data_IF_190920891900
#
_entry.id   IF_190920891900
#
_cell.length_a   1.000
_cell.length_b   1.000
_cell.length_c   1.000
_cell.angle_alpha   90.00
_cell.angle_beta   90.00
_cell.angle_gamma   90.00
#
_symmetry.space_group_name_H-M   'P 1'
#
loop_
_entity.id
_entity.type
_entity.pdbx_description
1 polymer ?
#
# COMPACT_ATOMS: atom_id res chain seq x y z
N UNK A 1 24.61 7.60 44.15
CA UNK A 1 24.33 6.76 43.11
C UNK A 1 23.26 6.77 42.75
N UNK A 2 22.14 6.81 43.65
CA UNK A 2 20.65 6.22 43.15
C UNK A 2 19.91 7.54 42.48
N UNK A 3 20.41 9.00 42.65
CA UNK A 3 19.95 9.81 41.65
C UNK A 3 20.57 9.90 40.27
N UNK A 4 21.70 9.56 40.25
CA UNK A 4 22.29 9.19 39.14
C UNK A 4 21.84 8.26 38.01
N UNK A 5 21.36 7.37 38.86
CA UNK A 5 20.33 5.99 38.23
C UNK A 5 19.02 6.23 37.40
N UNK A 6 18.34 7.08 38.52
CA UNK A 6 16.98 7.70 37.71
C UNK A 6 17.15 8.55 37.01
N UNK A 7 18.21 9.40 36.83
CA UNK A 7 18.30 10.42 35.73
C UNK A 7 18.78 9.65 34.33
N UNK A 8 19.55 8.49 34.78
CA UNK A 8 19.78 7.51 33.26
C UNK A 8 18.65 6.82 32.51
N UNK A 9 17.68 6.65 33.97
CA UNK A 9 16.34 5.90 33.07
C UNK A 9 15.64 6.71 32.82
N UNK A 10 15.06 8.29 33.13
CA UNK A 10 14.29 9.15 32.46
C UNK A 10 15.27 9.22 31.24
N UNK A 11 16.60 9.18 30.65
CA UNK A 11 17.01 9.92 29.90
C UNK A 11 16.99 8.68 28.96
N UNK A 12 17.15 7.51 28.83
CA UNK A 12 16.85 6.17 28.27
C UNK A 12 15.08 6.33 27.87
N UNK A 13 14.07 6.78 28.31
CA UNK A 13 12.30 7.00 28.02
C UNK A 13 12.24 7.85 27.29
N UNK A 14 13.54 9.15 26.84
CA UNK A 14 13.00 10.12 25.79
C UNK A 14 13.82 9.76 24.59
N UNK A 15 14.96 9.17 24.58
CA UNK A 15 15.19 8.95 23.79
C UNK A 15 14.56 7.39 22.85
N UNK A 16 13.65 6.95 23.03
CA UNK A 16 12.52 5.97 22.88
C UNK A 16 11.84 6.50 21.33
N UNK A 17 12.50 6.57 20.46
CA UNK A 17 11.71 7.41 19.26
C UNK A 17 10.49 6.91 18.84
N UNK A 18 9.09 6.70 18.61
CA UNK A 18 8.25 6.36 18.23
C UNK A 18 8.80 5.48 16.98
N UNK A 19 8.92 4.53 16.78
CA UNK A 19 9.09 3.49 15.40
C UNK A 19 7.57 3.18 15.01
N UNK A 20 7.16 4.46 14.19
CA UNK A 20 6.38 3.71 12.80
C UNK A 20 6.64 2.76 12.38
N UNK A 21 6.06 1.47 12.33
CA UNK A 21 6.43 0.41 11.30
C UNK A 21 5.62 1.06 10.23
N UNK A 22 6.09 1.55 9.02
CA UNK A 22 5.31 1.83 8.12
C UNK A 22 5.33 0.84 7.21
N UNK A 23 4.44 -0.14 6.49
CA UNK A 23 4.41 -0.87 5.53
C UNK A 23 4.63 -0.32 4.67
N UNK A 24 5.71 -0.90 3.78
CA UNK A 24 6.16 -0.12 2.55
C UNK A 24 5.06 -0.30 1.31
N UNK A 25 4.75 0.22 0.59
CA UNK A 25 4.11 0.62 -0.51
C UNK A 25 4.70 0.80 -1.73
N UNK A 26 4.88 -0.49 -1.62
CA UNK A 26 5.59 -1.03 -3.21
C UNK A 26 5.07 -1.88 -3.83
N UNK A 27 5.24 -1.77 -5.27
CA UNK A 27 4.65 -3.00 -5.85
C UNK A 27 5.82 -3.80 -6.65
N UNK A 28 5.94 -4.76 -6.82
CA UNK A 28 6.67 -5.71 -8.13
C UNK A 28 6.00 -5.21 -9.23
N UNK A 29 6.95 -5.13 -10.33
CA UNK A 29 6.52 -4.83 -11.25
C UNK A 29 7.90 -5.75 -12.22
N UNK A 30 7.06 -6.75 -13.30
CA UNK A 30 7.82 -7.81 -14.34
C UNK A 30 7.35 -7.54 -15.13
N UNK A 31 8.49 -7.44 -16.44
CA UNK A 31 7.67 -7.61 -17.86
C UNK A 31 8.97 -8.22 -18.58
N UNK A 32 8.43 -8.15 -20.41
CA UNK A 32 9.32 -9.18 -21.01
C UNK A 32 9.77 -8.06 -22.01
N UNK A 33 10.61 -7.39 -22.42
CA UNK A 33 11.17 -6.50 -23.70
C UNK A 33 11.67 -6.97 -24.27
N UNK A 34 11.02 -6.53 -25.53
CA UNK A 34 11.45 -7.53 -26.79
C UNK A 34 11.42 -6.14 -28.14
N UNK A 35 12.18 -6.38 -29.37
CA UNK A 35 12.15 -5.54 -30.21
C UNK A 35 10.68 -5.71 -31.29
N UNK A 36 10.73 -5.11 -31.90
CA UNK A 36 9.35 -5.03 -32.97
C UNK A 36 8.80 -6.30 -33.28
N UNK A 37 9.66 -6.85 -33.94
CA UNK A 37 9.98 -8.45 -33.95
C UNK A 37 9.55 -9.45 -33.47
N UNK A 38 9.59 -9.01 -32.56
CA UNK A 38 9.68 -9.82 -30.79
C UNK A 38 10.61 -10.74 -30.55
N UNK A 39 11.62 -10.39 -31.25
CA UNK A 39 12.99 -10.98 -30.41
C UNK A 39 13.14 -10.46 -29.09
N UNK A 40 13.86 -11.10 -28.40
CA UNK A 40 13.98 -10.55 -26.56
C UNK A 40 15.31 -9.71 -26.46
N UNK A 41 15.29 -8.49 -25.88
CA UNK A 41 16.21 -7.88 -25.86
C UNK A 41 16.87 -7.93 -24.54
N UNK A 42 18.14 -7.49 -24.62
CA UNK A 42 19.47 -8.15 -23.70
C UNK A 42 20.22 -6.27 -23.47
N UNK A 43 20.29 -6.37 -21.68
CA UNK A 43 21.53 -5.07 -21.54
C UNK A 43 20.85 -4.50 -20.58
N UNK A 44 21.60 -3.64 -19.97
CA UNK A 44 21.14 -2.52 -19.05
C UNK A 44 20.34 -1.19 -19.82
N UNK A 45 19.28 -0.76 -19.25
CA UNK A 45 18.52 0.27 -19.82
C UNK A 45 17.93 1.36 -18.91
N UNK A 46 17.92 1.74 -18.94
CA UNK A 46 17.18 3.15 -18.14
C UNK A 46 15.07 3.04 -18.48
N UNK A 47 14.69 2.63 -17.25
CA UNK A 47 13.18 2.59 -17.24
C UNK A 47 12.81 3.31 -16.38
N UNK A 48 11.58 3.90 -16.88
CA UNK A 48 10.78 4.72 -16.49
C UNK A 48 9.67 4.60 -16.27
N UNK A 49 8.65 4.88 -15.02
CA UNK A 49 7.11 4.31 -14.54
C UNK A 49 6.33 5.27 -14.52
N UNK A 50 5.07 5.50 -14.86
CA UNK A 50 3.75 6.52 -14.06
C UNK A 50 2.51 5.95 -14.37
N UNK A 51 1.79 6.51 -13.23
CA UNK A 51 0.57 5.63 -13.08
C UNK A 51 -0.34 6.36 -13.39
N UNK A 52 -1.57 6.08 -14.76
CA UNK A 52 -2.44 7.50 -14.58
C UNK A 52 -3.75 6.75 -14.75
N UNK A 53 -4.81 7.90 -14.93
CA UNK A 53 -6.32 6.93 -15.02
C UNK A 53 -7.10 6.79 -16.00
N UNK A 54 -6.23 6.73 -17.25
CA UNK A 54 -6.76 5.96 -18.35
C UNK A 54 -5.79 5.48 -19.43
N UNK A 55 -6.14 4.50 -20.24
CA UNK A 55 -5.66 3.93 -21.12
C UNK A 55 -4.70 4.44 -22.15
N UNK A 56 -4.59 5.82 -22.40
CA UNK A 56 -4.07 6.68 -23.40
C UNK A 56 -3.89 7.98 -23.57
N UNK A 57 -5.03 8.45 -22.60
CA UNK A 57 -5.14 10.08 -21.85
C UNK A 57 -5.11 10.01 -20.22
N UNK A 58 -6.02 10.90 -19.90
CA UNK A 58 -5.75 10.81 -18.56
C UNK A 58 -5.43 11.80 -18.12
N UNK A 59 -5.35 11.94 -16.51
CA UNK A 59 -4.46 12.49 -15.45
C UNK A 59 -3.18 11.70 -15.07
N UNK A 60 -2.28 12.16 -15.07
CA UNK A 60 -0.97 11.63 -14.40
C UNK A 60 -1.34 11.59 -13.03
N UNK A 61 -1.24 10.06 -12.03
CA UNK A 61 -1.22 9.95 -10.53
C UNK A 61 -0.28 10.07 -9.97
N UNK A 62 0.51 9.49 -10.92
CA UNK A 62 1.81 8.85 -10.05
C UNK A 62 2.98 8.41 -10.66
N UNK A 63 4.20 9.44 -10.19
CA UNK A 63 5.85 9.41 -11.35
C UNK A 63 5.79 10.31 -11.72
N UNK A 64 6.59 10.81 -12.63
CA UNK A 64 7.82 9.41 -12.85
C UNK A 64 8.36 8.77 -12.04
N UNK A 65 8.90 7.91 -11.82
CA UNK A 65 9.58 7.10 -11.19
C UNK A 65 10.94 6.19 -12.05
N UNK A 66 12.10 6.43 -12.23
CA UNK A 66 12.83 6.40 -13.23
C UNK A 66 14.30 5.11 -12.46
N UNK A 67 14.32 3.96 -12.68
CA UNK A 67 14.87 2.82 -12.57
C UNK A 67 16.40 3.25 -13.56
N UNK A 68 17.74 3.38 -13.08
CA UNK A 68 18.71 3.65 -14.07
C UNK A 68 19.22 2.36 -14.13
N UNK A 69 20.39 1.53 -15.37
CA UNK A 69 21.01 0.72 -15.43
C UNK A 69 19.84 -0.77 -15.22
N UNK A 70 18.72 -0.73 -15.05
CA UNK A 70 18.28 -1.98 -15.20
C UNK A 70 18.31 -3.10 -16.12
N UNK A 71 18.83 -4.48 -15.41
CA UNK A 71 19.32 -5.59 -16.32
C UNK A 71 18.55 -6.00 -16.81
N UNK A 72 18.44 -6.03 -18.37
CA UNK A 72 17.35 -7.33 -18.94
C UNK A 72 18.19 -8.29 -19.47
N UNK A 73 17.68 -9.37 -19.03
CA UNK A 73 18.01 -10.72 -19.06
C UNK A 73 17.03 -11.52 -20.19
N UNK A 74 17.19 -12.33 -21.47
CA UNK A 74 16.29 -12.85 -22.24
C UNK A 74 15.31 -12.21 -22.22
N UNK A 75 15.04 -10.91 -22.19
CA UNK A 75 14.01 -9.47 -22.51
C UNK A 75 13.67 -9.51 -21.36
N UNK A 76 13.88 -10.36 -19.87
CA UNK A 76 13.23 -10.04 -18.84
C UNK A 76 14.05 -9.26 -17.87
N UNK A 77 13.19 -8.39 -17.11
CA UNK A 77 13.27 -7.38 -15.69
C UNK A 77 12.32 -7.84 -14.42
N UNK A 78 13.07 -7.33 -13.78
CA UNK A 78 11.91 -6.94 -12.21
C UNK A 78 12.41 -5.61 -11.68
N UNK A 79 11.66 -4.50 -11.30
CA UNK A 79 11.61 -3.63 -10.44
C UNK A 79 10.75 -3.46 -9.25
N UNK A 80 11.19 -2.88 -8.81
CA UNK A 80 9.82 -2.57 -7.18
C UNK A 80 9.74 -0.75 -7.33
N UNK A 81 8.17 -0.90 -7.91
CA UNK A 81 8.11 0.67 -8.51
C UNK A 81 7.73 1.39 -6.31
N UNK A 82 7.53 2.46 -6.44
CA UNK A 82 7.69 3.27 -5.32
C UNK A 82 9.20 2.64 -4.46
N UNK A 83 9.53 2.53 -4.53
CA UNK A 83 11.17 2.86 -4.00
C UNK A 83 12.22 3.73 -3.65
N UNK A 84 11.80 4.56 -5.07
CA UNK A 84 12.21 5.78 -4.82
C UNK A 84 11.46 7.01 -5.30
N UNK A 85 10.39 7.00 -5.80
CA UNK A 85 9.14 8.21 -5.92
C UNK A 85 8.20 7.13 -4.98
N UNK A 86 7.80 7.95 -3.64
CA UNK A 86 6.90 7.11 -2.65
C UNK A 86 5.10 6.92 -3.15
N UNK A 87 5.09 5.68 -3.36
CA UNK A 87 3.61 5.21 -4.01
C UNK A 87 2.57 5.06 -3.06
N UNK A 88 2.40 7.10 -3.26
CA UNK A 88 0.38 7.16 -1.94
C UNK A 88 -0.58 6.71 -2.57
N UNK A 89 -0.83 5.95 -3.87
CA UNK A 89 -2.25 5.68 -4.39
C UNK A 89 -3.11 5.05 -3.83
N UNK A 90 -4.33 4.87 -3.91
CA UNK A 90 -5.15 3.78 -3.00
C UNK A 90 -5.47 2.95 -3.27
N UNK A 91 -5.45 2.85 -4.83
CA UNK A 91 -5.89 1.42 -5.53
C UNK A 91 -7.28 1.18 -5.69
N UNK A 92 -8.28 2.21 -5.59
CA UNK A 92 -9.60 1.88 -5.42
C UNK A 92 -10.32 2.17 -6.73
N UNK A 93 -9.39 2.85 -7.40
CA UNK A 93 -10.84 3.08 -9.13
C UNK A 93 -9.32 1.86 -9.79
N UNK A 94 -9.69 2.28 -11.68
CA UNK A 94 -8.79 1.60 -12.47
C UNK A 94 -7.45 2.31 -12.66
N UNK A 95 -6.27 1.91 -12.71
CA UNK A 95 -5.10 2.68 -13.10
C UNK A 95 -4.17 1.82 -14.13
N UNK A 96 -3.55 2.62 -14.96
CA UNK A 96 -2.72 2.52 -15.96
C UNK A 96 -1.34 2.50 -15.65
N UNK A 97 -0.47 1.50 -16.24
CA UNK A 97 1.37 1.67 -15.98
C UNK A 97 1.47 2.01 -17.31
N UNK A 98 2.43 3.18 -17.84
CA UNK A 98 3.26 3.99 -18.54
C UNK A 98 4.53 3.44 -18.45
N UNK A 99 4.84 2.74 -19.20
CA UNK A 99 6.76 2.65 -19.30
C UNK A 99 7.27 3.23 -20.62
N UNK A 100 8.40 3.77 -20.05
CA UNK A 100 9.43 4.64 -21.00
C UNK A 100 10.48 3.79 -20.90
N UNK A 101 11.36 3.46 -22.54
CA UNK A 101 12.29 2.94 -21.95
C UNK A 101 13.58 3.53 -22.54
N UNK A 102 14.69 3.92 -22.34
CA UNK A 102 15.81 5.27 -22.70
C UNK A 102 14.57 6.51 -23.16
N UNK A 103 14.05 6.83 -23.08
CA UNK A 103 12.80 8.05 -23.06
C UNK A 103 12.23 7.87 -24.49
N UNK A 104 12.07 6.45 -24.81
CA UNK A 104 10.79 6.09 -25.73
C UNK A 104 9.62 5.46 -24.65
N UNK A 105 8.58 5.94 -25.15
CA UNK A 105 7.15 5.83 -24.64
C UNK A 105 6.74 4.42 -25.12
N UNK A 106 6.74 3.49 -24.25
CA UNK A 106 5.66 2.13 -24.91
C UNK A 106 4.16 2.55 -24.51
N UNK A 107 3.23 2.19 -26.07
CA UNK A 107 1.98 2.05 -26.14
C UNK A 107 1.27 0.72 -26.67
N UNK A 108 0.24 0.24 -25.74
CA UNK A 108 -0.56 0.88 -24.90
C UNK A 108 -0.12 0.91 -23.92
N UNK A 109 -0.87 1.78 -22.57
CA UNK A 109 -0.27 1.61 -21.02
C UNK A 109 -0.96 0.23 -20.72
N UNK A 110 -0.19 -0.66 -19.63
CA UNK A 110 -0.62 -1.89 -19.17
C UNK A 110 -1.93 -1.30 -18.16
N UNK A 111 -2.93 -2.17 -17.78
CA UNK A 111 -4.06 -2.09 -16.48
C UNK A 111 -3.68 -2.73 -15.81
N UNK A 112 -3.45 -1.99 -14.11
CA UNK A 112 -3.16 -2.98 -12.92
C UNK A 112 -4.36 -3.26 -12.92
N UNK A 113 -4.13 -5.06 -12.65
CA UNK A 113 -5.29 -6.01 -12.49
C UNK A 113 -4.74 -6.74 -11.17
N UNK A 114 -6.39 -6.40 -10.45
CA UNK A 114 -6.13 -7.49 -9.61
C UNK A 114 -5.50 -9.09 -9.48
N UNK A 115 -4.75 -9.56 -8.45
CA UNK A 115 -4.23 -10.99 -8.46
C UNK A 115 -5.14 -11.58 -7.72
N UNK A 116 -5.66 -12.89 -7.96
CA UNK A 116 -6.97 -13.79 -7.74
C UNK A 116 -6.88 -13.82 -6.08
N UNK A 117 -5.69 -14.13 -5.30
CA UNK A 117 -6.32 -13.92 -3.89
C UNK A 117 -6.98 -13.01 -3.26
N UNK A 118 -6.08 -11.59 -4.14
CA UNK A 118 -6.21 -10.03 -3.38
C UNK A 118 -7.97 -9.69 -3.61
N UNK A 119 -8.78 -10.39 -4.50
CA UNK A 119 -10.03 -10.46 -4.65
C UNK A 119 -10.49 -10.28 -3.07
N UNK A 120 -10.08 -11.47 -2.39
CA UNK A 120 -10.90 -11.26 -0.94
C UNK A 120 -10.42 -9.92 0.31
N UNK A 121 -9.28 -9.12 -0.04
CA UNK A 121 -8.80 -7.77 0.20
C UNK A 121 -10.76 -7.06 0.04
N UNK A 122 -10.96 -7.06 -1.14
CA UNK A 122 -12.08 -6.29 -0.92
C UNK A 122 -13.05 -6.48 0.35
N UNK A 123 -13.62 -7.75 0.41
CA UNK A 123 -14.28 -7.98 1.98
C UNK A 123 -13.65 -7.35 3.10
N UNK A 124 -12.22 -6.78 3.49
CA UNK A 124 -11.87 -5.92 4.73
C UNK A 124 -12.04 -4.42 4.15
N UNK A 125 -12.54 -3.99 2.82
CA UNK A 125 -12.91 -2.41 3.10
C UNK A 125 -13.71 -2.46 2.57
N UNK A 126 -14.95 -3.66 2.99
CA UNK A 126 -16.53 -3.64 3.27
C UNK A 126 -16.58 -3.60 4.59
N UNK A 127 -15.74 -4.07 5.37
CA UNK A 127 -16.32 -3.88 6.66
C UNK A 127 -16.60 -2.49 7.93
N UNK A 128 -17.43 -2.28 6.99
CA UNK A 128 -17.92 -0.69 7.58
C UNK A 128 -18.24 -0.78 9.21
N UNK A 129 -18.23 0.06 9.96
CA UNK A 129 -18.94 0.14 10.82
C UNK A 129 -20.42 -0.78 10.92
N UNK A 130 -20.35 -2.35 11.42
CA UNK A 130 -21.59 -2.89 11.52
C UNK A 130 -22.31 -2.25 12.88
N UNK A 131 -21.78 -1.45 13.37
CA UNK A 131 -22.30 -0.31 14.40
C UNK A 131 -22.98 -1.60 15.90
N UNK A 132 -22.34 -3.03 15.72
CA UNK A 132 -22.86 -4.06 16.68
C UNK A 132 -22.30 -3.26 17.64
N UNK A 133 -21.28 -2.86 17.95
CA UNK A 133 -20.10 -2.18 18.83
C UNK A 133 -20.64 -0.67 18.71
N UNK A 134 -21.13 -0.21 20.53
CA UNK A 134 -20.69 1.21 20.38
C UNK A 134 -20.20 1.63 21.90
N UNK A 135 -19.39 2.80 21.73
CA UNK A 135 -18.35 3.28 22.62
C UNK A 135 -19.16 4.48 23.61
N UNK A 136 -19.30 4.36 25.36
CA UNK A 136 -19.83 5.70 25.72
C UNK A 136 -19.02 5.64 26.68
N UNK A 137 -18.07 6.91 26.71
CA UNK A 137 -17.35 6.96 27.85
C UNK A 137 -16.09 6.25 28.12
N UNK A 138 -16.13 5.42 28.70
CA UNK A 138 -14.99 4.06 28.94
C UNK A 138 -15.52 2.60 28.49
N UNK A 139 -16.79 2.55 27.90
CA UNK A 139 -17.52 1.62 28.21
C UNK A 139 -17.99 0.89 26.75
N UNK A 140 -18.04 -0.12 26.22
CA UNK A 140 -18.08 -0.65 25.23
C UNK A 140 -19.61 -1.70 25.39
N UNK A 141 -20.43 -1.57 24.62
CA UNK A 141 -21.91 -2.00 24.64
C UNK A 141 -22.59 -2.63 23.32
N UNK A 142 -23.27 -3.16 23.14
CA UNK A 142 -24.04 -4.07 21.64
C UNK A 142 -25.39 -2.91 20.99
N UNK A 143 -24.93 -2.32 19.98
CA UNK A 143 -25.70 -1.37 19.54
C UNK A 143 -26.80 -1.77 18.48
N UNK A 144 -27.08 -3.57 18.77
CA UNK A 144 -28.25 -3.72 18.26
C UNK A 144 -29.18 -3.74 18.68
N UNK A 145 -30.14 -3.41 17.52
CA UNK A 145 -31.65 -3.17 18.22
C UNK A 145 -32.61 -4.37 17.22
N UNK A 146 -33.51 -4.93 17.97
CA UNK A 146 -32.98 -5.21 19.69
C UNK A 146 -32.36 -5.84 20.29
N UNK A 147 -31.80 -5.20 21.65
CA UNK A 147 -30.83 -5.66 22.22
C UNK A 147 -30.77 -7.26 22.64
N UNK A 148 -29.72 -7.97 22.61
CA UNK A 148 -29.92 -9.20 23.08
C UNK A 148 -30.11 -9.31 24.37
N UNK A 149 -30.74 -10.35 24.48
CA UNK A 149 -31.06 -10.97 26.07
C UNK A 149 -29.24 -11.11 26.81
N UNK A 150 -28.36 -10.59 26.36
CA UNK A 150 -27.75 -11.04 27.50
C UNK A 150 -26.67 -9.59 27.84
N UNK A 151 -25.92 -9.90 28.68
CA UNK A 151 -25.43 -8.54 29.48
C UNK A 151 -23.57 -8.91 28.77
N UNK A 152 -23.55 -8.04 27.62
CA UNK A 152 -22.67 -7.87 27.23
C UNK A 152 -22.20 -6.39 27.07
N UNK A 153 -21.03 -6.26 28.02
CA UNK A 153 -20.57 -4.95 28.46
C UNK A 153 -18.86 -5.43 29.02
N UNK A 154 -18.19 -4.33 28.12
CA UNK A 154 -16.72 -4.33 29.41
C UNK A 154 -16.72 -3.03 29.52
N UNK A 155 -16.16 -2.99 30.94
CA UNK A 155 -16.23 -1.70 31.43
C UNK A 155 -17.46 -1.59 32.39
N UNK A 156 -18.48 -1.87 32.52
CA UNK A 156 -19.60 -1.43 33.17
C UNK A 156 -19.56 -2.62 34.59
N UNK A 157 -19.93 -2.08 35.65
CA UNK A 157 -20.74 -2.68 36.94
C UNK A 157 -22.01 -3.32 36.67
N UNK A 158 -22.72 -2.64 35.64
CA UNK A 158 -24.13 -3.11 35.66
C UNK A 158 -24.44 -2.78 34.19
N UNK A 159 -24.11 -3.75 33.25
CA UNK A 159 -24.78 -3.54 32.00
C UNK A 159 -26.24 -3.35 32.22
N UNK A 160 -26.63 -2.42 31.44
CA UNK A 160 -28.22 -1.83 31.16
C UNK A 160 -28.69 -2.34 30.06
N UNK A 161 -29.81 -2.45 29.55
CA UNK A 161 -30.22 -2.42 28.22
C UNK A 161 -30.61 -1.36 28.11
#
# INVERSE_FOLDING_TARGET
MKRLVILSMFLLTLFGGWLFADIPRVINYQAKLTDADGVALNGDYDITFSIWDDATGGTLLWGPETHSGVTVTNGLFDVQLGTITELALSFADTYWVETSIEGTTLAPRQMLSTVPYAFRAIYADTTGADNDWQISGSDIYTGITPAPTGNVGIGIASPLY
#
